data_IF_918702820847
#
_entry.id   IF_918702820847
#
_cell.length_a   1.000
_cell.length_b   1.000
_cell.length_c   1.000
_cell.angle_alpha   90.00
_cell.angle_beta   90.00
_cell.angle_gamma   90.00
#
_symmetry.space_group_name_H-M   'P 1'
#
loop_
_entity.id
_entity.type
_entity.pdbx_description
1 polymer ?
#
# COMPACT_ATOMS: atom_id res chain seq x y z
N UNK A 1 14.16 -42.89 -21.12
CA UNK A 1 12.94 -42.59 -20.74
C UNK A 1 13.04 -40.89 -21.11
N UNK A 2 12.53 -40.82 -22.80
CA UNK A 2 12.43 -39.35 -22.75
C UNK A 2 11.38 -38.64 -22.71
N UNK A 3 10.96 -37.84 -22.20
CA UNK A 3 9.17 -37.68 -21.45
C UNK A 3 9.80 -36.54 -23.14
N UNK A 4 8.79 -36.89 -23.63
CA UNK A 4 8.32 -35.86 -24.76
C UNK A 4 7.23 -34.89 -24.48
N UNK A 5 7.33 -33.59 -24.49
CA UNK A 5 6.58 -32.46 -24.18
C UNK A 5 5.68 -32.03 -24.96
N UNK A 6 4.51 -32.95 -25.31
CA UNK A 6 3.59 -32.50 -25.88
C UNK A 6 3.07 -31.17 -25.70
N UNK A 7 3.47 -30.13 -26.52
CA UNK A 7 2.72 -29.39 -26.37
C UNK A 7 1.69 -29.34 -27.34
N UNK A 8 0.42 -29.36 -26.17
CA UNK A 8 -1.18 -28.98 -26.63
C UNK A 8 -1.33 -27.49 -27.72
N UNK A 9 -1.07 -27.74 -28.25
CA UNK A 9 -1.32 -26.91 -29.57
C UNK A 9 -2.91 -26.49 -29.63
N UNK A 10 -3.84 -25.78 -28.85
CA UNK A 10 -4.88 -25.55 -28.81
C UNK A 10 -5.65 -24.81 -30.25
N UNK A 11 -6.33 -25.96 -31.24
CA UNK A 11 -6.87 -25.66 -32.56
C UNK A 11 -7.44 -24.31 -32.75
N UNK A 12 -7.54 -23.19 -33.72
CA UNK A 12 -8.02 -22.52 -33.96
C UNK A 12 -8.87 -22.73 -34.25
N UNK A 13 -10.52 -22.02 -33.41
CA UNK A 13 -11.59 -22.26 -33.17
C UNK A 13 -12.15 -21.46 -35.16
N UNK A 14 -12.59 -22.14 -35.47
CA UNK A 14 -13.14 -22.25 -36.89
C UNK A 14 -14.10 -21.70 -37.04
N UNK A 15 -14.78 -21.68 -36.57
CA UNK A 15 -16.25 -20.46 -36.02
C UNK A 15 -16.37 -19.04 -35.86
N UNK A 16 -15.12 -18.69 -35.66
CA UNK A 16 -14.49 -17.47 -35.78
C UNK A 16 -14.54 -17.08 -36.89
N UNK A 17 -14.05 -17.93 -37.99
CA UNK A 17 -14.12 -17.13 -39.40
C UNK A 17 -15.22 -16.69 -40.44
N UNK A 18 -16.47 -17.60 -39.41
CA UNK A 18 -17.66 -17.03 -40.10
C UNK A 18 -18.00 -15.80 -39.67
N UNK A 19 -17.57 -15.05 -38.62
CA UNK A 19 -17.89 -13.64 -38.33
C UNK A 19 -17.27 -12.54 -39.30
N UNK A 20 -16.21 -13.13 -39.93
CA UNK A 20 -15.47 -12.13 -40.81
C UNK A 20 -15.79 -11.43 -41.91
N UNK A 21 -15.47 -10.22 -41.82
CA UNK A 21 -16.10 -9.26 -43.25
C UNK A 21 -15.33 -10.01 -44.45
N UNK A 22 -15.98 -10.19 -45.49
CA UNK A 22 -15.57 -11.04 -46.71
C UNK A 22 -14.24 -10.14 -47.48
N UNK A 23 -13.84 -9.04 -47.12
CA UNK A 23 -12.80 -8.47 -47.89
C UNK A 23 -11.41 -8.09 -46.94
N UNK A 24 -11.55 -8.37 -45.85
CA UNK A 24 -10.52 -8.70 -44.47
C UNK A 24 -9.08 -9.45 -45.05
N UNK A 25 -8.06 -8.52 -45.52
CA UNK A 25 -6.26 -8.90 -45.37
C UNK A 25 -6.30 -10.09 -44.54
N UNK A 26 -5.38 -10.76 -44.47
CA UNK A 26 -4.75 -11.72 -43.37
C UNK A 26 -3.94 -10.23 -42.79
N UNK A 27 -2.71 -9.78 -43.27
CA UNK A 27 -2.67 -8.49 -42.51
C UNK A 27 -3.54 -7.93 -41.76
N UNK A 28 -4.73 -7.57 -41.82
CA UNK A 28 -5.48 -6.54 -41.03
C UNK A 28 -6.06 -7.78 -39.81
N UNK A 29 -6.18 -8.89 -40.12
CA UNK A 29 -6.42 -9.93 -38.86
C UNK A 29 -5.24 -10.34 -38.32
N UNK A 30 -4.10 -10.11 -38.82
CA UNK A 30 -2.78 -10.03 -37.76
C UNK A 30 -2.98 -8.94 -36.78
N UNK A 31 -2.80 -7.48 -37.89
CA UNK A 31 -3.18 -5.87 -36.86
C UNK A 31 -3.72 -6.31 -35.63
N UNK A 32 -5.32 -6.67 -35.81
CA UNK A 32 -6.47 -6.52 -35.01
C UNK A 32 -6.35 -7.91 -33.57
N UNK A 33 -5.40 -8.72 -34.04
CA UNK A 33 -5.17 -9.61 -33.49
C UNK A 33 -3.93 -9.02 -32.21
N UNK A 34 -2.78 -8.44 -33.07
CA UNK A 34 -1.78 -7.83 -32.49
C UNK A 34 -2.60 -6.37 -31.37
N UNK A 35 -3.58 -5.51 -32.04
CA UNK A 35 -4.25 -4.74 -31.62
C UNK A 35 -4.89 -5.44 -29.91
N UNK A 36 -5.94 -6.70 -30.65
CA UNK A 36 -6.42 -7.04 -29.07
C UNK A 36 -5.48 -7.63 -28.15
N UNK A 37 -4.63 -8.07 -28.46
CA UNK A 37 -3.31 -8.98 -27.73
C UNK A 37 -2.98 -7.59 -27.02
N UNK A 38 -2.50 -5.96 -27.60
CA UNK A 38 -2.38 -5.45 -26.50
C UNK A 38 -3.23 -4.67 -25.96
N UNK A 39 -4.56 -5.28 -26.18
CA UNK A 39 -5.91 -4.57 -25.50
C UNK A 39 -6.70 -5.47 -24.58
N UNK A 40 -5.75 -7.06 -25.14
CA UNK A 40 -6.12 -8.09 -23.87
C UNK A 40 -5.46 -7.52 -22.38
N UNK A 41 -6.24 -6.99 -21.30
CA UNK A 41 -5.30 -6.08 -19.92
C UNK A 41 -4.75 -7.76 -19.91
N UNK A 42 -3.15 -7.76 -20.23
CA UNK A 42 -2.20 -8.15 -19.30
C UNK A 42 -2.83 -8.08 -17.63
N UNK A 43 -3.07 -7.24 -17.39
CA UNK A 43 -3.73 -6.88 -16.08
C UNK A 43 -5.57 -7.23 -16.04
N UNK A 44 -6.13 -8.29 -16.25
CA UNK A 44 -6.79 -8.34 -16.05
C UNK A 44 -6.57 -9.36 -14.14
N UNK A 45 -6.66 -7.95 -13.59
CA UNK A 45 -6.40 -7.43 -11.95
C UNK A 45 -6.85 -9.20 -11.51
N UNK A 46 -6.06 -10.31 -11.71
CA UNK A 46 -6.48 -11.61 -11.25
C UNK A 46 -6.09 -11.77 -10.04
N UNK A 47 -7.57 -12.62 -9.13
CA UNK A 47 -7.57 -12.05 -7.52
C UNK A 47 -5.91 -12.43 -7.05
N UNK A 48 -5.34 -13.00 -7.05
CA UNK A 48 -3.79 -13.52 -6.89
C UNK A 48 -3.19 -12.65 -7.00
N UNK A 49 -3.06 -10.93 -8.54
CA UNK A 49 -2.76 -10.24 -8.48
C UNK A 49 -2.48 -9.42 -7.26
N UNK A 50 -4.04 -9.51 -6.82
CA UNK A 50 -4.49 -8.35 -5.53
C UNK A 50 -3.78 -8.65 -4.23
N UNK A 51 -3.64 -10.65 -4.25
CA UNK A 51 -3.61 -10.86 -2.70
C UNK A 51 -2.28 -10.51 -2.66
N UNK A 52 -1.32 -10.87 -3.65
CA UNK A 52 0.24 -10.86 -3.66
C UNK A 52 0.43 -9.43 -3.66
N UNK A 53 0.09 -8.38 -4.24
CA UNK A 53 0.39 -6.95 -3.72
C UNK A 53 -0.13 -6.46 -2.41
N UNK A 54 -1.03 -7.15 -2.00
CA UNK A 54 -1.75 -6.71 -0.54
C UNK A 54 -0.91 -7.30 0.82
N UNK A 55 -0.06 -8.32 -0.16
CA UNK A 55 0.87 -8.99 1.05
C UNK A 55 2.01 -8.51 0.21
N UNK A 56 2.47 -8.44 0.10
CA UNK A 56 3.81 -7.26 -0.48
C UNK A 56 3.83 -6.42 0.04
N UNK A 57 3.07 -5.02 0.13
CA UNK A 57 2.79 -4.18 0.91
C UNK A 57 2.53 -4.47 2.82
N UNK A 58 1.73 -5.45 2.63
CA UNK A 58 1.87 -6.19 4.28
C UNK A 58 3.19 -6.60 5.06
N UNK A 59 4.09 -7.36 4.33
CA UNK A 59 5.31 -7.25 4.38
C UNK A 59 6.42 -6.31 4.61
N UNK A 60 6.06 -5.44 3.97
CA UNK A 60 7.01 -4.09 3.74
C UNK A 60 6.86 -3.17 4.78
N UNK A 61 5.11 -2.84 5.24
CA UNK A 61 4.81 -2.03 6.34
C UNK A 61 5.04 -3.08 7.93
N UNK A 62 5.18 -4.17 7.67
CA UNK A 62 5.32 -5.12 9.30
C UNK A 62 6.86 -4.80 9.33
N UNK A 63 7.93 -4.77 8.23
CA UNK A 63 9.11 -5.06 8.46
C UNK A 63 9.50 -3.42 9.07
N UNK A 64 8.71 -2.31 8.90
CA UNK A 64 9.05 -1.40 8.61
C UNK A 64 8.23 -0.75 10.47
N UNK A 65 7.23 -1.61 10.93
CA UNK A 65 6.79 -2.09 12.00
C UNK A 65 7.80 -2.35 13.52
N UNK A 66 8.43 -3.31 12.60
CA UNK A 66 9.51 -3.95 13.77
C UNK A 66 10.61 -3.49 14.11
N UNK A 67 11.39 -2.50 12.44
CA UNK A 67 11.90 -1.91 12.73
C UNK A 67 12.06 -0.36 13.35
N UNK A 68 10.98 0.34 13.49
CA UNK A 68 10.81 0.87 14.51
C UNK A 68 10.31 0.26 16.07
N UNK A 69 9.88 -0.79 16.21
CA UNK A 69 10.05 -1.17 17.76
C UNK A 69 11.41 -1.12 18.39
N UNK A 70 12.11 -1.94 17.40
CA UNK A 70 13.83 -2.05 17.56
C UNK A 70 14.66 -0.62 17.62
N UNK A 71 14.34 0.23 17.12
CA UNK A 71 14.79 1.81 17.43
C UNK A 71 14.14 2.11 18.28
N UNK A 72 12.94 2.31 18.91
CA UNK A 72 12.69 2.67 20.00
C UNK A 72 13.22 2.31 21.44
N UNK A 73 13.11 1.08 21.04
CA UNK A 73 14.12 -0.43 22.25
C UNK A 73 15.59 0.36 22.25
N UNK A 74 16.18 0.50 21.37
CA UNK A 74 17.61 0.77 21.30
C UNK A 74 17.72 2.51 21.59
N UNK A 75 17.01 3.17 21.51
CA UNK A 75 17.23 4.43 21.88
C UNK A 75 16.73 4.75 23.51
N UNK A 76 16.36 3.92 24.22
CA UNK A 76 15.56 4.41 25.51
C UNK A 76 16.69 2.80 26.28
N UNK A 77 17.52 2.20 25.93
CA UNK A 77 18.36 0.99 26.58
C UNK A 77 17.39 0.51 27.51
N UNK A 78 16.49 -0.64 26.98
CA UNK A 78 15.80 -1.56 27.92
C UNK A 78 16.30 -2.60 27.35
N UNK A 79 16.21 -3.68 27.74
CA UNK A 79 16.34 -4.81 27.97
C UNK A 79 15.88 -5.79 26.68
N UNK A 80 16.01 -5.85 25.94
CA UNK A 80 15.83 -6.34 24.46
C UNK A 80 15.38 -7.71 24.36
N UNK A 81 14.40 -8.09 24.76
CA UNK A 81 13.53 -9.14 25.21
C UNK A 81 12.74 -9.36 23.30
N UNK A 82 14.14 -9.92 22.33
CA UNK A 82 13.49 -10.67 21.06
C UNK A 82 11.93 -11.26 21.14
N UNK A 83 11.61 -12.32 22.22
CA UNK A 83 10.13 -12.90 22.51
C UNK A 83 9.49 -11.74 22.13
N UNK A 84 9.16 -11.02 23.02
CA UNK A 84 8.55 -9.63 23.00
C UNK A 84 8.20 -9.06 21.87
N UNK A 85 9.12 -8.42 21.43
CA UNK A 85 9.22 -7.90 19.98
C UNK A 85 8.62 -8.69 18.87
N UNK A 86 8.80 -9.58 19.28
CA UNK A 86 8.19 -11.13 17.59
C UNK A 86 7.02 -11.19 18.03
N UNK A 87 6.51 -11.17 19.09
CA UNK A 87 4.82 -11.08 19.78
C UNK A 87 4.17 -9.89 19.30
N UNK A 88 4.80 -8.58 19.64
CA UNK A 88 4.10 -7.43 19.54
C UNK A 88 4.37 -7.37 17.97
N UNK A 89 5.20 -7.65 17.10
CA UNK A 89 5.15 -7.37 15.48
C UNK A 89 3.99 -8.80 14.90
N UNK A 90 4.05 -10.09 15.82
CA UNK A 90 3.10 -10.73 15.26
C UNK A 90 1.71 -10.03 15.26
N UNK A 91 1.35 -9.24 16.58
CA UNK A 91 -0.37 -8.57 16.50
C UNK A 91 -0.30 -7.74 15.86
N UNK A 92 0.40 -6.98 15.56
CA UNK A 92 0.51 -5.61 15.43
C UNK A 92 -0.13 -6.12 13.72
N UNK A 93 0.50 -7.38 12.98
CA UNK A 93 0.18 -8.08 11.50
C UNK A 93 -0.79 -7.78 11.24
N UNK A 94 -1.92 -8.35 11.61
CA UNK A 94 -3.33 -8.79 11.23
C UNK A 94 -3.91 -7.04 11.45
N UNK A 95 -3.42 -6.02 12.04
CA UNK A 95 -4.08 -4.95 12.32
C UNK A 95 -3.51 -3.99 11.18
N UNK A 96 -2.16 -4.06 10.83
CA UNK A 96 -1.53 -3.69 9.70
C UNK A 96 -1.95 -4.45 8.17
N UNK A 97 -1.82 -5.71 8.05
CA UNK A 97 -2.85 -5.98 6.96
C UNK A 97 -4.08 -5.88 6.86
N UNK A 98 -5.19 -5.61 7.85
CA UNK A 98 -6.49 -5.22 7.63
C UNK A 98 -6.71 -3.58 7.41
N UNK A 99 -5.52 -2.83 7.51
CA UNK A 99 -5.71 -1.50 7.46
C UNK A 99 -4.71 -1.14 5.90
N UNK A 100 -3.53 -2.05 5.51
CA UNK A 100 -3.42 -1.92 4.00
C UNK A 100 -4.33 -2.61 3.21
N UNK A 101 -5.47 -3.65 3.69
CA UNK A 101 -6.25 -4.07 2.91
C UNK A 101 -7.44 -3.28 2.78
N UNK A 102 -7.67 -2.50 3.58
CA UNK A 102 -9.33 -1.96 3.14
C UNK A 102 -8.76 -0.45 2.61
N UNK A 103 -7.54 0.46 3.23
CA UNK A 103 -7.25 1.50 2.15
C UNK A 103 -6.48 1.26 1.58
N UNK A 104 -5.62 0.85 0.78
CA UNK A 104 -5.38 0.33 -0.36
C UNK A 104 -5.95 0.49 -1.60
N UNK A 105 -6.20 1.33 -2.12
CA UNK A 105 -7.25 1.62 -3.54
C UNK A 105 -7.45 0.62 -4.92
N UNK A 106 -8.03 0.22 -4.16
CA UNK A 106 -8.73 -1.16 -5.00
C UNK A 106 -10.02 -0.52 -6.21
N UNK A 107 -9.74 -0.51 -7.58
CA UNK A 107 -10.55 0.06 -8.33
C UNK A 107 -11.99 -0.89 -8.07
N UNK A 108 -11.97 -2.09 -7.41
CA UNK A 108 -13.79 -2.77 -7.34
C UNK A 108 -14.18 -2.56 -6.09
N UNK A 109 -15.26 -1.70 -5.99
CA UNK A 109 -16.20 -1.26 -4.76
C UNK A 109 -15.67 -2.31 -3.66
N UNK A 110 -15.58 -1.86 -2.25
CA UNK A 110 -15.73 -2.75 -1.32
C UNK A 110 -16.52 -2.48 -0.50
N UNK A 111 -17.02 -3.83 -0.23
CA UNK A 111 -18.53 -3.86 0.44
C UNK A 111 -18.76 -3.47 1.47
N UNK A 112 -17.96 -2.46 1.80
CA UNK A 112 -18.12 -1.82 3.34
C UNK A 112 -19.18 -0.37 3.49
N UNK A 113 -18.51 0.25 2.25
CA UNK A 113 -18.13 1.78 2.10
C UNK A 113 -19.45 1.92 1.15
N UNK A 114 -20.70 2.79 0.98
CA UNK A 114 -21.69 2.98 0.21
C UNK A 114 -21.19 4.03 -0.99
N UNK A 115 -22.14 3.43 -1.69
CA UNK A 115 -21.42 3.93 -3.30
C UNK A 115 -21.59 5.77 -3.28
N UNK A 116 -20.39 6.48 -3.22
CA UNK A 116 -19.98 7.55 -2.82
C UNK A 116 -19.85 8.25 -4.48
N UNK A 117 -19.82 8.85 -5.51
CA UNK A 117 -19.21 9.35 -6.49
C UNK A 117 -17.62 9.27 -6.19
N UNK A 118 -17.31 8.85 -7.48
CA UNK A 118 -15.90 8.58 -7.33
C UNK A 118 -14.68 9.57 -7.66
N UNK A 119 -15.42 10.37 -8.11
CA UNK A 119 -14.56 12.07 -7.53
C UNK A 119 -14.62 12.05 -6.49
N UNK A 120 -15.34 12.16 -5.23
CA UNK A 120 -15.37 12.37 -3.91
C UNK A 120 -14.17 11.52 -3.26
N UNK A 121 -14.00 10.02 -3.81
CA UNK A 121 -13.45 9.37 -2.86
C UNK A 121 -11.79 9.88 -3.30
N UNK A 122 -11.50 10.07 -3.85
CA UNK A 122 -9.77 10.10 -4.23
C UNK A 122 -9.85 11.94 -3.25
N UNK A 123 -10.72 13.37 -3.34
CA UNK A 123 -10.60 13.76 -2.70
C UNK A 123 -10.40 13.63 -1.57
N UNK A 124 -11.63 13.29 -0.99
CA UNK A 124 -11.37 12.28 0.81
C UNK A 124 -10.40 11.49 1.08
N UNK A 125 -9.83 10.59 0.03
CA UNK A 125 -8.62 10.01 0.47
C UNK A 125 -7.56 11.21 1.12
N UNK A 126 -7.41 11.76 -0.32
CA UNK A 126 -5.62 12.74 -0.76
C UNK A 126 -6.27 13.67 0.81
N UNK A 127 -7.32 14.13 1.26
CA UNK A 127 -7.33 15.23 2.44
C UNK A 127 -7.52 14.65 3.77
N UNK A 128 -7.77 13.34 3.94
CA UNK A 128 -8.17 12.40 4.89
C UNK A 128 -6.51 12.02 4.86
N UNK A 129 -5.99 11.48 4.61
CA UNK A 129 -4.45 11.24 4.59
C UNK A 129 -3.43 12.54 4.92
N UNK A 130 -3.65 13.54 3.98
CA UNK A 130 -3.14 14.95 4.45
C UNK A 130 -3.09 14.94 5.80
N UNK A 131 -4.35 14.99 6.64
CA UNK A 131 -4.64 15.72 8.20
C UNK A 131 -3.87 14.60 9.15
N UNK A 132 -4.49 13.31 8.58
CA UNK A 132 -3.00 12.18 9.13
C UNK A 132 -1.94 12.53 9.53
N UNK A 133 -1.24 12.72 8.15
CA UNK A 133 0.04 12.81 8.08
C UNK A 133 0.59 13.86 8.96
N UNK A 134 -0.27 15.15 9.04
CA UNK A 134 -0.13 16.34 10.20
C UNK A 134 -0.14 15.99 11.15
N UNK A 135 -1.22 15.53 12.09
CA UNK A 135 -1.91 15.02 12.68
C UNK A 135 -0.58 13.58 13.64
N UNK A 136 -0.52 12.33 13.18
CA UNK A 136 0.47 11.78 13.63
C UNK A 136 1.85 12.06 13.42
N UNK A 137 2.60 12.89 12.56
CA UNK A 137 3.68 13.31 12.45
C UNK A 137 3.89 14.33 13.51
N UNK A 138 3.24 15.22 13.66
CA UNK A 138 3.20 16.20 14.98
C UNK A 138 3.02 15.59 16.27
N UNK A 139 1.82 14.67 16.58
CA UNK A 139 2.09 13.50 17.74
C UNK A 139 3.48 12.45 17.85
N UNK A 140 3.63 11.87 16.95
CA UNK A 140 5.44 11.72 17.31
C UNK A 140 6.49 12.54 17.28
N UNK A 141 6.34 13.88 17.43
CA UNK A 141 7.19 14.31 17.41
C UNK A 141 7.09 15.18 19.28
N UNK A 142 5.57 14.85 19.45
CA UNK A 142 5.24 15.79 20.67
C UNK A 142 5.52 14.39 21.72
N UNK A 143 4.79 13.15 21.48
CA UNK A 143 5.51 11.84 21.90
C UNK A 143 6.28 11.62 22.22
N UNK A 144 7.27 11.82 21.58
CA UNK A 144 9.10 11.31 21.77
C UNK A 144 9.54 12.50 22.61
N UNK A 145 9.08 13.75 22.95
CA UNK A 145 9.30 14.45 23.71
C UNK A 145 8.79 14.70 25.25
N UNK A 146 7.65 14.62 25.14
CA UNK A 146 6.67 14.80 26.65
C UNK A 146 6.11 13.89 27.20
N UNK A 147 6.39 12.21 26.69
CA UNK A 147 5.90 11.08 27.58
C UNK A 147 7.43 10.35 28.07
N UNK A 148 6.79 9.42 29.17
CA UNK A 148 7.69 8.79 30.31
C UNK A 148 7.70 7.48 29.56
N UNK A 149 9.19 7.53 28.97
CA UNK A 149 9.58 6.00 28.75
C UNK A 149 8.61 5.02 28.18
N UNK A 150 8.06 4.36 28.83
CA UNK A 150 7.24 3.21 28.69
C UNK A 150 5.80 3.67 27.82
N UNK A 151 5.54 4.47 28.16
CA UNK A 151 4.34 5.07 27.17
C UNK A 151 4.64 5.29 25.55
N UNK A 152 5.36 5.41 25.33
CA UNK A 152 6.68 6.09 24.38
C UNK A 152 6.80 4.74 23.39
N UNK A 153 7.12 3.51 24.01
CA UNK A 153 7.54 2.17 23.43
C UNK A 153 6.74 1.91 22.92
N UNK A 154 5.17 1.76 23.46
CA UNK A 154 4.23 1.13 23.27
C UNK A 154 3.31 1.26 21.57
N UNK A 155 3.99 2.94 21.69
CA UNK A 155 2.59 4.05 20.88
C UNK A 155 3.46 3.99 19.51
N UNK A 156 4.63 4.73 19.97
CA UNK A 156 5.28 5.30 18.48
C UNK A 156 5.52 4.08 17.49
N UNK A 157 6.01 2.63 17.32
CA UNK A 157 5.98 2.06 16.52
C UNK A 157 4.81 2.08 15.39
N UNK A 158 3.66 1.97 15.91
CA UNK A 158 2.28 1.54 15.59
C UNK A 158 1.75 2.94 14.75
N UNK A 159 2.02 3.99 15.80
CA UNK A 159 2.07 5.61 15.15
C UNK A 159 2.84 6.08 14.14
N UNK A 160 4.06 5.08 14.10
CA UNK A 160 5.19 6.13 13.07
C UNK A 160 5.08 5.11 11.50
N UNK A 161 4.50 3.91 11.95
CA UNK A 161 4.04 2.90 10.85
C UNK A 161 3.14 3.91 9.97
N UNK A 162 1.67 4.43 10.61
CA UNK A 162 0.69 4.88 10.05
C UNK A 162 1.24 6.17 9.50
N UNK A 163 1.98 7.17 10.08
CA UNK A 163 2.55 7.88 9.24
C UNK A 163 3.27 8.34 8.30
N UNK A 164 4.11 6.88 8.44
CA UNK A 164 5.25 6.82 7.11
C UNK A 164 4.06 6.50 6.48
N UNK A 165 2.95 5.47 5.95
CA UNK A 165 2.04 5.36 4.98
C UNK A 165 1.26 6.41 4.42
N UNK A 166 0.95 7.17 5.44
CA UNK A 166 -0.08 8.32 5.23
C UNK A 166 0.91 9.04 4.22
N UNK A 167 2.05 9.11 4.29
CA UNK A 167 3.06 10.11 3.22
C UNK A 167 3.44 9.23 2.33
N UNK A 168 3.71 8.14 2.03
CA UNK A 168 3.45 6.83 1.01
C UNK A 168 2.34 7.23 -0.28
N UNK A 169 0.90 7.10 0.21
CA UNK A 169 -0.41 7.36 -0.28
C UNK A 169 -0.38 8.87 -0.70
N UNK A 170 0.24 9.69 0.12
CA UNK A 170 -0.44 10.90 -0.45
C UNK A 170 0.51 11.26 -2.18
N UNK A 171 -0.47 12.20 -2.59
CA UNK A 171 0.84 12.77 -3.99
C UNK A 171 2.09 13.42 -3.54
N UNK A 172 2.92 13.47 -3.88
CA UNK A 172 4.20 14.27 -4.20
C UNK A 172 3.85 15.55 -3.89
N UNK A 173 3.09 16.66 -4.18
CA UNK A 173 2.82 17.89 -3.85
C UNK A 173 2.39 17.72 -2.14
N UNK A 174 1.13 17.57 -2.27
CA UNK A 174 0.53 17.59 -0.57
C UNK A 174 1.22 16.68 0.52
N UNK A 175 2.27 15.49 0.35
CA UNK A 175 2.84 15.05 0.88
C UNK A 175 4.07 15.88 1.36
N UNK A 176 5.05 16.69 0.48
CA UNK A 176 5.64 17.68 0.19
C UNK A 176 5.08 18.63 1.81
N UNK A 177 3.91 19.14 1.05
CA UNK A 177 3.58 20.41 2.12
C UNK A 177 3.46 20.27 3.02
N UNK A 178 2.44 18.68 3.49
CA UNK A 178 2.32 18.21 4.90
C UNK A 178 3.58 17.89 5.81
N UNK A 179 4.90 17.89 5.30
CA UNK A 179 6.00 17.30 5.96
C UNK A 179 6.31 18.88 6.31
N UNK A 180 6.78 19.99 5.57
CA UNK A 180 6.80 21.45 6.14
C UNK A 180 5.86 21.98 6.88
N UNK A 181 4.66 21.76 6.51
CA UNK A 181 3.67 22.21 8.14
C UNK A 181 4.27 21.73 8.94
N UNK A 182 4.54 20.18 9.17
CA UNK A 182 4.78 19.79 10.43
C UNK A 182 6.26 20.33 10.76
N UNK A 183 7.46 20.67 10.11
CA UNK A 183 8.14 20.88 10.49
C UNK A 183 7.79 22.23 11.02
N UNK A 184 6.80 23.29 10.68
CA UNK A 184 7.06 24.95 10.64
C UNK A 184 6.18 24.38 11.82
N UNK A 185 5.46 23.79 12.24
CA UNK A 185 4.36 23.51 13.28
C UNK A 185 5.46 23.22 14.83
N UNK A 186 6.26 22.60 14.62
CA UNK A 186 7.55 22.18 15.50
C UNK A 186 8.36 23.61 15.39
N UNK A 187 8.91 24.09 14.67
CA UNK A 187 9.49 25.25 14.76
C UNK A 187 8.85 26.82 15.60
N UNK A 188 7.51 26.64 15.36
CA UNK A 188 6.51 27.69 16.22
C UNK A 188 6.36 26.94 17.63
N UNK A 189 6.39 25.62 17.74
CA UNK A 189 6.27 25.01 19.30
C UNK A 189 7.10 25.03 20.28
N UNK A 190 8.39 25.94 20.09
CA UNK A 190 9.49 26.37 20.96
C UNK A 190 9.86 25.24 21.56
N UNK A 191 9.90 23.61 21.54
CA UNK A 191 11.08 22.62 21.69
C UNK A 191 12.32 23.21 21.48
N UNK A 192 13.03 23.45 22.56
CA UNK A 192 14.25 23.77 22.45
C UNK A 192 14.64 21.53 22.76
N UNK A 193 15.66 21.50 21.38
CA UNK A 193 16.48 20.62 21.68
C UNK A 193 17.52 20.83 22.60
N UNK A 194 17.16 20.22 23.70
CA UNK A 194 18.44 20.57 24.82
C UNK A 194 18.75 18.98 25.01
#
# INVERSE_FOLDING_TARGET
MREEFEIKLSRPDLTQSKKLPPHATLFDIAANYGKKARQKPEDVESPLGRMAEATLWTITFTMLHSTLDLLVTHQYATEIDWLQILWRAFKAFPIILLLVYSFHPHPTSSIFLPKFPLRFHHMLHQTGFFLVSIAAGSYLIHATNMHPYYAIMKQVPPIGCLWVWSVVELEIIPAVSSLLCCYMIFKTGGYSLS
#
